data_IF_561858998212
#
_entry.id   IF_561858998212
#
_cell.length_a   1.000
_cell.length_b   1.000
_cell.length_c   1.000
_cell.angle_alpha   90.00
_cell.angle_beta   90.00
_cell.angle_gamma   90.00
#
_symmetry.space_group_name_H-M   'P 1'
#
loop_
_entity.id
_entity.type
_entity.pdbx_description
1 polymer ?
#
# COMPACT_ATOMS: atom_id res chain seq x y z
N UNK A 1 0.65 14.76 4.74
CA UNK A 1 -0.43 15.42 4.94
C UNK A 1 -1.18 14.33 5.27
N UNK A 2 -2.60 14.75 6.01
CA UNK A 2 -3.58 14.53 6.52
C UNK A 2 -4.60 13.58 5.39
N UNK A 3 -4.92 13.65 4.34
CA UNK A 3 -5.24 12.52 3.65
C UNK A 3 -7.04 13.03 3.20
N UNK A 4 -7.17 14.51 4.21
CA UNK A 4 -8.30 15.13 3.75
C UNK A 4 -8.66 15.60 2.53
N UNK A 5 -9.63 14.89 1.62
CA UNK A 5 -10.30 15.78 0.67
C UNK A 5 -10.94 17.46 1.02
N UNK A 6 -9.98 18.36 0.34
CA UNK A 6 -10.35 20.16 0.34
C UNK A 6 -11.57 20.54 -0.58
N UNK A 7 -12.38 21.06 0.14
CA UNK A 7 -13.76 21.87 -0.73
C UNK A 7 -12.94 22.55 -1.64
N UNK A 8 -13.94 23.12 -2.86
CA UNK A 8 -13.48 24.41 -3.90
C UNK A 8 -12.60 25.69 -3.36
N UNK A 9 -13.12 25.74 -2.37
CA UNK A 9 -12.95 27.03 -1.37
C UNK A 9 -11.37 27.06 -1.05
N UNK A 10 -11.23 26.11 -0.32
CA UNK A 10 -10.09 25.95 0.42
C UNK A 10 -8.80 25.79 -0.48
N UNK A 11 -9.13 24.97 -1.64
CA UNK A 11 -8.37 24.81 -3.05
C UNK A 11 -7.56 25.57 -3.52
N UNK A 12 -8.18 26.83 -3.43
CA UNK A 12 -8.28 28.46 -4.23
C UNK A 12 -6.75 28.78 -3.42
N UNK A 13 -6.71 28.43 -2.77
CA UNK A 13 -4.99 28.83 -1.91
C UNK A 13 -3.86 28.27 -2.21
N UNK A 14 -3.90 27.02 -2.87
CA UNK A 14 -3.28 26.42 -3.45
C UNK A 14 -2.63 26.73 -4.84
N UNK A 15 -1.59 27.21 -4.72
CA UNK A 15 -1.08 27.53 -6.79
C UNK A 15 -1.35 25.98 -7.49
N UNK A 16 -1.47 26.36 -8.66
CA UNK A 16 -1.23 24.69 -9.89
C UNK A 16 -2.34 23.87 -9.08
N UNK A 17 -3.69 24.02 -8.77
CA UNK A 17 -4.70 22.74 -8.73
C UNK A 17 -5.31 22.69 -10.06
N UNK A 18 -5.04 21.93 -11.24
CA UNK A 18 -5.96 21.91 -12.20
C UNK A 18 -7.19 20.97 -12.18
N UNK A 19 -7.25 20.56 -11.06
CA UNK A 19 -8.54 19.58 -10.56
C UNK A 19 -9.40 20.07 -9.90
N UNK A 20 -9.23 21.46 -9.26
CA UNK A 20 -10.81 21.55 -8.90
C UNK A 20 -11.95 21.79 -8.91
N UNK A 21 -12.58 21.58 -10.27
CA UNK A 21 -13.59 21.02 -10.79
C UNK A 21 -14.13 19.82 -10.80
N UNK A 22 -13.23 18.41 -10.25
CA UNK A 22 -13.06 17.56 -9.83
C UNK A 22 -13.40 17.12 -8.50
N UNK A 23 -13.74 18.71 -7.86
CA UNK A 23 -13.91 18.51 -6.46
C UNK A 23 -15.90 18.68 -6.11
N UNK A 24 -16.39 17.29 -5.66
CA UNK A 24 -17.58 17.45 -5.42
C UNK A 24 -18.06 17.30 -4.25
N UNK A 25 -19.26 17.26 -3.85
CA UNK A 25 -20.11 16.55 -2.54
C UNK A 25 -20.92 15.83 -2.92
N UNK A 26 -20.28 14.56 -2.14
CA UNK A 26 -20.66 13.35 -1.84
C UNK A 26 -21.10 12.97 -0.55
N UNK A 27 -22.41 12.07 0.11
CA UNK A 27 -22.53 11.66 0.85
C UNK A 27 -22.14 12.28 2.17
N UNK A 28 -22.78 13.52 2.23
CA UNK A 28 -22.06 14.50 3.21
C UNK A 28 -20.96 15.01 3.13
N UNK A 29 -20.50 14.67 2.58
CA UNK A 29 -18.78 14.96 2.46
C UNK A 29 -17.82 15.26 1.01
N UNK A 30 -16.66 15.76 1.49
CA UNK A 30 -16.07 16.19 -0.30
C UNK A 30 -15.36 14.83 -1.35
N UNK A 31 -15.60 14.59 -2.14
CA UNK A 31 -15.17 13.69 -2.95
C UNK A 31 -14.13 13.97 -4.36
N UNK A 32 -13.37 13.19 -4.99
CA UNK A 32 -12.94 13.50 -6.29
C UNK A 32 -13.68 12.78 -7.58
N UNK A 33 -14.41 13.34 -8.53
CA UNK A 33 -15.13 12.66 -9.73
C UNK A 33 -13.80 12.79 -10.08
N UNK A 34 -14.21 11.34 -10.93
CA UNK A 34 -12.95 10.67 -11.76
C UNK A 34 -13.48 10.72 -13.20
N UNK A 35 -14.64 9.94 -13.32
CA UNK A 35 -15.43 9.22 -14.59
C UNK A 35 -16.59 9.54 -14.64
N UNK A 36 -17.47 10.02 -15.52
CA UNK A 36 -18.83 10.32 -15.55
C UNK A 36 -19.84 8.82 -16.02
N UNK A 37 -20.94 9.11 -15.60
CA UNK A 37 -21.74 8.42 -15.78
C UNK A 37 -21.96 7.71 -17.59
N UNK A 38 -21.86 8.65 -18.27
CA UNK A 38 -21.94 8.65 -19.73
C UNK A 38 -20.87 7.84 -20.52
N UNK A 39 -19.69 7.42 -19.73
CA UNK A 39 -18.03 7.33 -20.15
C UNK A 39 -17.95 5.54 -19.85
N UNK A 40 -18.47 5.63 -18.38
CA UNK A 40 -18.37 4.77 -17.67
C UNK A 40 -19.43 3.05 -18.29
N UNK A 41 -18.72 2.06 -18.17
CA UNK A 41 -18.97 0.77 -18.88
C UNK A 41 -19.90 0.75 -18.07
N UNK A 42 -20.40 1.02 -17.10
CA UNK A 42 -21.99 0.90 -16.35
C UNK A 42 -22.88 1.40 -15.93
N UNK A 43 -22.48 2.23 -16.52
CA UNK A 43 -23.22 4.27 -16.75
C UNK A 43 -23.82 4.60 -15.07
N UNK A 44 -22.51 4.49 -14.70
CA UNK A 44 -22.47 4.50 -12.81
C UNK A 44 -21.38 5.83 -13.09
N UNK A 45 -21.23 7.09 -12.00
CA UNK A 45 -20.16 7.84 -12.01
C UNK A 45 -19.20 6.61 -11.02
N UNK A 46 -17.59 7.13 -11.46
CA UNK A 46 -16.80 6.45 -10.45
C UNK A 46 -16.20 7.74 -9.84
N UNK A 47 -16.39 8.10 -8.40
CA UNK A 47 -16.02 8.88 -7.24
C UNK A 47 -14.99 8.39 -6.18
N UNK A 48 -13.70 8.84 -5.73
CA UNK A 48 -13.20 8.82 -5.07
C UNK A 48 -13.62 9.24 -3.86
N UNK A 49 -13.95 8.90 -2.22
CA UNK A 49 -14.86 9.39 -1.25
C UNK A 49 -13.50 9.56 -0.41
N UNK A 50 -14.06 10.34 0.62
CA UNK A 50 -12.62 10.59 2.02
C UNK A 50 -12.64 9.48 2.35
N UNK A 51 -13.70 8.28 2.76
CA UNK A 51 -13.55 6.88 3.34
C UNK A 51 -12.22 6.21 2.61
N UNK A 52 -12.80 6.17 0.96
CA UNK A 52 -11.63 5.26 0.22
C UNK A 52 -10.29 5.73 -0.03
N UNK A 53 -9.96 7.34 0.09
CA UNK A 53 -9.00 7.87 1.11
C UNK A 53 -8.13 7.25 2.84
N UNK A 54 -8.93 7.17 3.24
CA UNK A 54 -8.99 7.08 4.45
C UNK A 54 -8.53 5.45 4.65
N UNK A 55 -9.33 4.28 4.05
CA UNK A 55 -8.21 2.89 3.79
C UNK A 55 -7.28 2.59 3.05
N UNK A 56 -7.10 3.97 2.58
CA UNK A 56 -5.60 4.16 1.68
C UNK A 56 -4.53 3.60 2.88
N UNK A 57 -5.10 5.18 3.80
CA UNK A 57 -3.83 5.67 4.49
C UNK A 57 -3.80 4.59 5.98
N UNK A 58 -5.00 3.35 6.15
CA UNK A 58 -4.99 2.75 6.43
C UNK A 58 -4.10 1.20 6.52
N UNK A 59 -4.28 0.92 5.31
CA UNK A 59 -3.63 0.24 4.37
C UNK A 59 -2.37 0.28 4.33
N UNK A 60 -1.57 1.40 3.58
CA UNK A 60 -0.45 1.80 3.63
C UNK A 60 0.71 1.91 5.25
N UNK A 61 -0.40 2.31 6.33
CA UNK A 61 0.24 3.08 7.78
C UNK A 61 0.41 1.25 8.25
N UNK A 62 -0.64 0.31 8.07
CA UNK A 62 -0.14 -0.74 8.35
C UNK A 62 0.78 -1.74 8.13
N UNK A 63 1.07 -1.75 6.81
CA UNK A 63 1.95 -2.47 5.83
C UNK A 63 3.70 -2.09 6.33
N UNK A 64 3.39 0.04 6.25
CA UNK A 64 4.84 0.30 6.64
C UNK A 64 5.16 0.21 7.69
N UNK A 65 4.65 -0.03 9.20
CA UNK A 65 4.83 -0.09 10.46
C UNK A 65 5.26 -1.59 10.68
N UNK A 66 4.31 -2.67 9.36
CA UNK A 66 5.16 -4.29 9.59
C UNK A 66 6.12 -4.21 9.31
N UNK A 67 6.55 -3.17 8.10
CA UNK A 67 8.57 -3.56 7.82
C UNK A 67 9.51 -2.82 9.05
N UNK A 68 8.90 -1.99 9.54
CA UNK A 68 9.70 -1.25 10.15
C UNK A 68 10.02 -1.89 11.66
N UNK A 69 8.70 -2.68 12.21
CA UNK A 69 8.31 -3.69 13.46
C UNK A 69 9.43 -4.88 13.11
N UNK A 70 9.20 -5.24 11.53
CA UNK A 70 10.20 -6.59 11.39
C UNK A 70 11.69 -6.25 11.86
N UNK A 71 11.77 -4.67 10.95
CA UNK A 71 13.80 -4.59 10.82
C UNK A 71 13.68 -4.71 12.49
N UNK A 72 13.42 -3.82 13.33
CA UNK A 72 13.61 -3.81 14.81
C UNK A 72 13.65 -4.99 15.75
N UNK A 73 12.46 -5.87 15.29
CA UNK A 73 12.79 -7.44 16.18
C UNK A 73 13.71 -8.24 15.01
N UNK A 74 14.00 -8.20 14.41
CA UNK A 74 15.47 -8.56 14.00
C UNK A 74 16.87 -8.09 14.23
N UNK A 75 16.36 -6.93 15.03
CA UNK A 75 17.54 -5.94 14.92
C UNK A 75 18.70 -5.78 13.91
N UNK A 76 17.90 -5.45 12.92
CA UNK A 76 19.01 -5.04 11.88
C UNK A 76 18.53 -4.15 10.98
N UNK A 77 18.45 -3.70 9.91
CA UNK A 77 18.57 -2.35 8.94
C UNK A 77 18.13 -2.64 7.58
N UNK A 78 17.57 -1.37 7.45
CA UNK A 78 17.34 -1.20 5.80
C UNK A 78 18.16 -1.80 4.89
N UNK A 79 19.66 -1.38 4.63
CA UNK A 79 21.26 -1.62 4.26
C UNK A 79 21.08 -3.48 4.41
N UNK A 80 21.04 -3.84 5.46
CA UNK A 80 21.33 -5.05 5.40
C UNK A 80 20.13 -6.17 4.26
N UNK A 81 18.43 -5.82 4.23
CA UNK A 81 17.81 -6.27 3.45
C UNK A 81 18.65 -6.29 1.80
N UNK A 82 18.61 -7.63 1.09
CA UNK A 82 19.14 -7.86 0.28
C UNK A 82 18.15 -7.30 -0.85
N UNK A 83 17.16 -7.90 -0.62
CA UNK A 83 15.68 -7.91 -1.82
C UNK A 83 14.06 -8.08 -1.05
N UNK A 84 13.53 -7.10 -1.83
CA UNK A 84 12.25 -6.57 -1.57
C UNK A 84 11.20 -7.98 -2.47
N UNK A 85 10.75 -9.11 -2.32
CA UNK A 85 9.71 -9.35 -3.35
C UNK A 85 8.40 -8.87 -2.76
N UNK A 86 7.85 -8.09 -4.05
CA UNK A 86 6.46 -7.74 -3.98
C UNK A 86 5.46 -8.52 -4.96
N UNK A 87 4.42 -9.01 -4.54
CA UNK A 87 3.46 -9.87 -5.02
C UNK A 87 2.41 -9.55 -4.48
N UNK A 88 1.27 -10.31 -5.48
CA UNK A 88 -0.06 -10.32 -5.91
C UNK A 88 -0.28 -8.82 -6.58
N UNK A 89 -1.84 -8.82 -7.12
CA UNK A 89 -2.25 -7.96 -8.43
C UNK A 89 -2.47 -6.55 -8.60
N UNK A 90 -1.85 -6.58 -7.14
CA UNK A 90 -1.44 -4.75 -6.97
C UNK A 90 0.43 -4.22 -7.25
N UNK A 91 1.03 -5.94 -7.06
CA UNK A 91 2.28 -5.39 -6.94
C UNK A 91 2.72 -5.27 -8.69
N UNK A 92 1.62 -6.27 -9.63
CA UNK A 92 2.02 -6.20 -11.26
C UNK A 92 2.16 -5.15 -11.93
N UNK A 93 1.50 -4.02 -11.82
CA UNK A 93 0.60 -3.05 -12.14
C UNK A 93 1.48 -1.64 -11.92
N UNK A 94 1.70 -1.22 -10.92
CA UNK A 94 2.01 -0.37 -9.70
C UNK A 94 3.51 0.47 -10.26
N UNK A 95 3.62 1.23 -10.26
CA UNK A 95 5.43 1.72 -10.25
C UNK A 95 5.42 1.76 -8.54
N UNK A 96 6.47 0.97 -8.12
CA UNK A 96 7.18 1.24 -6.95
C UNK A 96 7.56 2.57 -6.56
N UNK A 97 7.89 3.52 -6.96
CA UNK A 97 7.99 5.46 -6.91
C UNK A 97 6.08 5.70 -6.00
N UNK A 98 5.16 5.33 -6.72
CA UNK A 98 4.15 5.42 -6.17
C UNK A 98 3.85 5.07 -4.77
N UNK A 99 4.30 3.77 -4.37
CA UNK A 99 4.36 3.21 -3.18
C UNK A 99 5.26 3.89 -2.15
N UNK A 100 6.03 3.91 -2.64
CA UNK A 100 6.95 5.16 -2.00
C UNK A 100 6.40 6.49 -1.79
N UNK A 101 6.08 6.83 -2.70
CA UNK A 101 5.22 7.91 -2.10
C UNK A 101 4.16 8.30 -1.53
N UNK A 102 3.67 7.35 -1.29
CA UNK A 102 2.21 7.11 -0.97
C UNK A 102 2.67 7.13 0.58
N UNK A 103 3.61 6.29 0.93
CA UNK A 103 4.43 5.95 2.39
C UNK A 103 3.90 4.30 2.35
N UNK A 104 3.58 3.78 1.33
CA UNK A 104 3.43 1.90 1.77
C UNK A 104 4.82 1.68 2.08
N UNK A 105 5.86 1.75 0.91
CA UNK A 105 7.21 0.93 0.93
C UNK A 105 7.86 1.53 1.76
N UNK A 106 8.76 1.79 2.90
CA UNK A 106 9.81 2.79 2.99
C UNK A 106 10.87 3.01 1.92
N UNK A 107 11.37 4.20 1.75
CA UNK A 107 12.25 4.64 0.80
C UNK A 107 13.64 4.15 0.60
N UNK A 108 14.15 4.02 1.50
CA UNK A 108 14.89 3.37 2.02
C UNK A 108 15.49 1.68 0.87
N UNK A 109 13.90 1.48 0.68
CA UNK A 109 13.95 -0.10 -0.06
C UNK A 109 13.20 0.49 -1.06
N UNK A 110 13.30 1.24 -2.20
CA UNK A 110 13.10 1.57 -3.59
C UNK A 110 14.11 0.49 -4.26
N UNK A 111 15.21 0.80 -4.39
CA UNK A 111 15.87 0.24 -5.24
C UNK A 111 15.95 -1.08 -5.02
N UNK A 112 15.35 -1.96 -4.11
CA UNK A 112 15.56 -3.20 -3.69
C UNK A 112 14.27 -4.02 -4.00
N UNK A 113 13.31 -3.87 -4.27
CA UNK A 113 11.81 -4.01 -4.44
C UNK A 113 12.00 -4.98 -6.22
N UNK A 114 11.77 -6.22 -6.28
CA UNK A 114 11.15 -6.53 -7.44
C UNK A 114 9.48 -7.04 -7.08
N UNK A 115 9.06 -6.75 -8.50
CA UNK A 115 8.00 -7.45 -8.20
C UNK A 115 7.66 -8.84 -8.67
N UNK A 116 6.96 -9.60 -8.17
CA UNK A 116 6.78 -11.25 -8.55
C UNK A 116 5.35 -11.28 -8.98
N UNK A 117 5.11 -12.05 -10.59
CA UNK A 117 3.87 -12.45 -10.96
C UNK A 117 3.35 -13.26 -10.77
N UNK A 118 1.78 -13.95 -9.95
CA UNK A 118 1.25 -14.91 -9.64
C UNK A 118 2.16 -15.42 -8.67
N UNK A 119 2.64 -15.44 -7.70
CA UNK A 119 3.74 -15.95 -6.78
C UNK A 119 2.75 -17.33 -6.41
N UNK A 120 1.87 -16.82 -6.04
CA UNK A 120 0.74 -18.21 -5.02
C UNK A 120 0.31 -19.23 -6.36
N UNK A 121 -0.24 -19.04 -7.40
CA UNK A 121 -0.56 -19.57 -8.49
C UNK A 121 0.54 -20.32 -9.03
N UNK A 122 2.03 -20.06 -9.08
CA UNK A 122 3.16 -20.74 -9.55
C UNK A 122 3.35 -21.75 -8.44
N UNK A 123 3.55 -20.90 -7.24
CA UNK A 123 4.09 -21.94 -6.31
C UNK A 123 3.19 -23.13 -5.85
N UNK A 124 1.88 -22.90 -6.19
CA UNK A 124 0.89 -24.15 -6.05
C UNK A 124 0.65 -25.65 -7.25
N UNK A 125 1.12 -24.23 -8.48
CA UNK A 125 1.71 -25.24 -9.26
C UNK A 125 2.63 -26.37 -8.90
N UNK A 126 3.43 -25.70 -8.55
CA UNK A 126 5.01 -26.34 -8.64
C UNK A 126 4.88 -27.59 -7.72
N UNK A 127 4.33 -26.97 -6.86
CA UNK A 127 3.75 -28.28 -5.72
C UNK A 127 3.20 -29.16 -5.69
N UNK A 128 2.24 -28.56 -7.00
CA UNK A 128 1.26 -30.03 -6.96
C UNK A 128 1.97 -31.07 -8.45
N UNK A 129 2.90 -30.15 -9.12
CA UNK A 129 3.53 -30.94 -10.46
C UNK A 129 4.53 -32.08 -9.99
N UNK A 130 5.20 -31.78 -8.46
CA UNK A 130 6.13 -31.89 -8.07
C UNK A 130 6.30 -32.39 -6.83
N UNK A 131 6.98 -33.31 -6.58
CA UNK A 131 6.70 -34.26 -4.83
C UNK A 131 7.99 -33.56 -4.10
N UNK A 132 9.12 -33.11 -5.04
CA UNK A 132 10.01 -32.56 -4.99
C UNK A 132 9.80 -31.19 -4.25
N UNK A 133 9.51 -30.58 -4.79
CA UNK A 133 8.52 -28.92 -4.91
C UNK A 133 7.74 -28.75 -3.50
N UNK A 134 6.95 -30.21 -3.56
CA UNK A 134 6.23 -30.45 -2.23
C UNK A 134 6.75 -30.10 -0.96
N UNK A 135 7.88 -31.25 -0.90
CA UNK A 135 8.38 -31.21 0.14
C UNK A 135 9.64 -30.42 0.64
N UNK A 136 9.87 -29.66 -0.74
CA UNK A 136 10.49 -28.43 -0.25
C UNK A 136 10.19 -27.05 0.33
N UNK A 137 8.81 -26.93 0.22
CA UNK A 137 7.30 -26.27 0.50
C UNK A 137 7.19 -26.90 2.00
N UNK A 138 7.34 -27.66 2.34
CA UNK A 138 6.94 -28.04 4.10
C UNK A 138 8.36 -28.34 4.93
N UNK A 139 9.57 -28.31 4.04
CA UNK A 139 11.22 -27.68 4.71
C UNK A 139 11.19 -26.34 4.83
N UNK A 140 10.41 -25.08 4.16
CA UNK A 140 10.10 -23.97 4.20
C UNK A 140 9.10 -23.69 5.34
N UNK A 141 7.96 -24.16 5.54
CA UNK A 141 7.29 -23.88 6.87
C UNK A 141 7.04 -23.92 7.67
N UNK A 142 8.24 -24.87 8.26
CA UNK A 142 9.18 -25.49 9.41
C UNK A 142 9.91 -24.01 9.84
N UNK A 143 10.55 -23.44 8.76
CA UNK A 143 11.13 -21.82 9.29
C UNK A 143 10.88 -20.83 9.39
N UNK A 144 9.45 -20.78 9.23
CA UNK A 144 8.32 -19.71 9.22
C UNK A 144 7.98 -19.49 10.43
N UNK A 145 8.27 -18.24 11.58
CA UNK A 145 7.23 -17.75 12.42
C UNK A 145 6.56 -16.46 12.41
N UNK A 146 5.82 -16.78 13.22
CA UNK A 146 4.01 -15.92 12.92
C UNK A 146 4.88 -15.00 14.05
N UNK A 147 4.50 -13.73 14.07
CA UNK A 147 4.72 -12.76 14.62
C UNK A 147 3.70 -11.73 15.10
N UNK A 148 2.99 -11.22 16.15
CA UNK A 148 1.24 -11.05 16.52
C UNK A 148 2.26 -9.47 16.72
N UNK A 149 1.58 -8.50 15.71
CA UNK A 149 2.10 -7.47 15.83
C UNK A 149 1.30 -6.84 16.81
N UNK A 150 0.39 -7.02 17.24
CA UNK A 150 -0.80 -6.46 18.10
C UNK A 150 -0.26 -6.20 19.47
N UNK A 151 0.65 -7.10 20.03
CA UNK A 151 1.17 -7.13 20.87
C UNK A 151 2.98 -6.35 21.38
N UNK A 152 3.03 -6.12 19.88
CA UNK A 152 4.37 -4.91 20.09
C UNK A 152 3.55 -3.22 20.28
N UNK A 153 4.15 -2.33 20.90
CA UNK A 153 4.63 -1.16 21.44
C UNK A 153 4.83 -0.66 20.16
N UNK A 154 5.86 -0.83 19.53
CA UNK A 154 6.65 -0.07 18.46
C UNK A 154 5.38 -0.25 17.06
N UNK A 155 4.53 -1.21 17.16
CA UNK A 155 3.87 -1.24 16.33
C UNK A 155 2.50 -0.50 16.30
N UNK A 156 2.16 0.13 16.88
CA UNK A 156 1.02 0.95 17.18
C UNK A 156 1.74 2.71 17.11
N UNK A 157 2.62 2.36 17.69
CA UNK A 157 3.14 4.15 17.43
C UNK A 157 3.73 4.67 15.83
N UNK A 158 4.49 3.44 15.31
CA UNK A 158 4.76 3.34 13.79
C UNK A 158 3.51 3.53 12.85
N UNK A 159 2.46 2.79 12.86
CA UNK A 159 1.18 2.77 12.75
C UNK A 159 0.34 3.96 12.84
N UNK A 160 0.44 5.15 13.62
CA UNK A 160 -0.16 6.43 13.95
C UNK A 160 0.89 7.70 12.86
N UNK A 161 2.25 7.33 13.78
CA UNK A 161 3.58 7.95 12.64
C UNK A 161 2.86 7.53 11.19
N UNK A 162 2.90 6.60 10.57
CA UNK A 162 2.78 6.67 9.33
C UNK A 162 1.24 6.68 8.55
N UNK A 163 0.24 7.07 9.32
CA UNK A 163 -1.43 7.15 8.97
C UNK A 163 -1.33 8.15 8.04
N UNK A 164 -0.40 9.29 8.08
CA UNK A 164 -0.40 10.63 7.27
C UNK A 164 0.73 10.20 6.20
N UNK A 165 0.12 10.51 4.66
CA UNK A 165 1.12 10.96 3.69
C UNK A 165 2.37 11.63 3.86
N UNK A 166 3.72 11.19 3.64
CA UNK A 166 4.62 11.71 3.49
C UNK A 166 4.51 13.14 2.98
N UNK A 167 5.47 13.40 3.59
CA UNK A 167 5.56 15.32 2.54
C UNK A 167 6.04 15.24 1.95
N UNK A 168 6.04 15.92 0.78
CA UNK A 168 6.62 16.02 -0.85
C UNK A 168 7.94 16.60 -0.19
N UNK A 169 9.01 15.68 -0.53
CA UNK A 169 10.70 16.02 -0.61
C UNK A 169 10.78 16.63 -2.35
#
# INVERSE_FOLDING_TARGET
YKGKVLSPHEISTIKDFSFKDRIIRFDGSNAFFLVDETVSGDGKPIIITQNDICQVQLAKAAICSAIHTMIREYNTDFPAIEEVLVTGKFGCVLDINHFCRIGLIPLELRHKVKVIEKAVLSGAIAAMLSLEQFQHTLSILQKVKYIDFSIHSSFGNSFNQFLSFPQKS
#
